data_IF_442584958823
#
_entry.id   IF_442584958823
#
_cell.length_a   1.000
_cell.length_b   1.000
_cell.length_c   1.000
_cell.angle_alpha   90.00
_cell.angle_beta   90.00
_cell.angle_gamma   90.00
#
_symmetry.space_group_name_H-M   'P 1'
#
loop_
_entity.id
_entity.type
_entity.pdbx_description
1 polymer ?
#
# COMPACT_ATOMS: atom_id res chain seq x y z
N UNK A 1 -9.83 3.20 -4.49
CA UNK A 1 -8.97 2.91 -2.96
C UNK A 1 -8.36 4.45 -2.50
N UNK A 2 -8.39 5.39 -3.15
CA UNK A 2 -8.24 6.84 -2.74
C UNK A 2 -9.78 6.79 -2.06
N UNK A 3 -10.66 7.48 -2.59
CA UNK A 3 -11.72 6.97 -1.68
C UNK A 3 -12.22 6.68 -0.85
N UNK A 4 -11.97 5.35 -0.98
CA UNK A 4 -12.25 4.28 0.45
C UNK A 4 -11.00 4.70 1.48
N UNK A 5 -10.39 4.99 1.56
CA UNK A 5 -8.83 5.87 2.54
C UNK A 5 -9.29 6.90 2.86
N UNK A 6 -9.92 7.99 1.93
CA UNK A 6 -10.84 8.96 2.42
C UNK A 6 -12.07 9.28 2.97
N UNK A 7 -12.93 8.30 2.88
CA UNK A 7 -13.90 7.94 3.60
C UNK A 7 -14.28 7.61 4.45
N UNK A 8 -13.08 6.55 4.91
CA UNK A 8 -12.34 6.16 5.72
C UNK A 8 -11.73 7.44 6.87
N UNK A 9 -11.68 8.40 6.43
CA UNK A 9 -10.35 9.22 7.32
C UNK A 9 -8.92 8.83 7.53
N UNK A 10 -8.61 8.24 6.49
CA UNK A 10 -7.47 7.55 6.26
C UNK A 10 -6.30 8.27 6.10
N UNK A 11 -5.07 8.46 6.38
CA UNK A 11 -4.02 9.36 5.78
C UNK A 11 -3.30 8.35 4.97
N UNK A 12 -3.42 8.47 4.10
CA UNK A 12 -2.54 7.52 2.75
C UNK A 12 -1.17 8.94 2.40
N UNK A 13 0.00 7.90 2.20
CA UNK A 13 0.63 8.41 1.35
C UNK A 13 1.11 7.60 0.54
N UNK A 14 0.58 8.34 -1.30
CA UNK A 14 1.32 7.57 -2.30
C UNK A 14 2.77 7.84 -2.74
N UNK A 15 3.44 6.38 -2.97
CA UNK A 15 4.96 6.23 -3.49
C UNK A 15 5.05 6.05 -4.75
N UNK A 16 5.54 6.53 -5.61
CA UNK A 16 5.77 6.04 -7.10
C UNK A 16 6.64 5.44 -7.33
N UNK A 17 6.09 3.98 -6.99
CA UNK A 17 8.10 2.96 -7.20
C UNK A 17 8.13 3.12 -7.99
N UNK A 18 8.20 4.00 -9.55
CA UNK A 18 8.29 4.21 -10.72
C UNK A 18 9.54 5.41 -10.85
N UNK A 19 9.40 6.57 -10.06
CA UNK A 19 9.91 7.87 -10.16
C UNK A 19 10.62 7.68 -8.61
N UNK A 20 10.65 6.58 -7.63
CA UNK A 20 11.29 6.64 -6.56
C UNK A 20 11.99 5.82 -6.22
N UNK A 21 13.07 5.26 -6.04
CA UNK A 21 14.05 4.27 -6.17
C UNK A 21 13.89 3.63 -4.83
N UNK A 22 14.11 4.85 -3.80
CA UNK A 22 13.95 4.34 -2.43
C UNK A 22 12.92 3.60 -2.30
N UNK A 23 11.47 4.16 -2.69
CA UNK A 23 9.95 3.42 -2.51
C UNK A 23 10.03 2.00 -3.32
N UNK A 24 11.07 2.03 -4.49
CA UNK A 24 10.85 0.64 -5.20
C UNK A 24 11.90 -0.08 -4.38
N UNK A 25 12.91 0.03 -3.37
CA UNK A 25 13.58 -0.77 -2.77
C UNK A 25 13.00 -1.00 -1.69
N UNK A 26 12.34 -0.26 -0.89
CA UNK A 26 11.37 -1.02 0.57
C UNK A 26 10.36 -1.69 0.04
N UNK A 27 9.91 -1.42 -0.62
CA UNK A 27 8.85 -2.47 -1.32
C UNK A 27 9.41 -3.64 -1.65
N UNK A 28 10.11 -4.03 -2.31
CA UNK A 28 11.18 -4.88 -2.61
C UNK A 28 11.87 -6.04 -1.52
N UNK A 29 12.28 -4.95 -0.55
CA UNK A 29 12.78 -5.47 0.96
C UNK A 29 11.57 -5.76 1.71
N UNK A 30 10.68 -5.33 1.85
CA UNK A 30 8.65 -5.25 2.64
C UNK A 30 8.08 -6.46 1.61
N UNK A 31 8.03 -6.32 0.64
CA UNK A 31 7.14 -7.69 -0.09
C UNK A 31 7.84 -8.71 -0.73
N UNK A 32 9.30 -8.77 -1.17
CA UNK A 32 9.51 -9.53 -1.44
C UNK A 32 9.72 -9.86 -3.31
N UNK A 33 8.68 -8.67 -3.48
CA UNK A 33 8.13 -8.75 -5.25
C UNK A 33 8.19 -7.23 -5.53
N UNK A 34 8.22 -7.48 -6.60
CA UNK A 34 8.09 -6.00 -7.41
C UNK A 34 6.57 -5.97 -7.79
N UNK A 35 5.29 -6.37 -7.28
CA UNK A 35 4.22 -6.20 -7.35
C UNK A 35 2.97 -4.60 -7.11
N UNK A 36 3.23 -4.25 -8.05
CA UNK A 36 2.11 -3.03 -7.86
C UNK A 36 0.83 -3.46 -8.07
N UNK A 37 -0.29 -2.98 -7.58
CA UNK A 37 0.50 -1.60 -6.54
C UNK A 37 0.20 -2.26 -4.74
N UNK A 38 1.16 -1.98 -4.06
CA UNK A 38 1.28 -2.85 -2.73
C UNK A 38 1.12 -1.10 -1.87
N UNK A 39 0.34 -1.49 -1.01
CA UNK A 39 -0.45 -0.94 0.35
C UNK A 39 0.20 -1.50 1.28
N UNK A 40 0.62 -0.58 2.37
CA UNK A 40 1.63 -0.70 3.61
C UNK A 40 0.91 0.22 4.14
N UNK A 41 -0.21 -1.15 5.25
CA UNK A 41 -0.51 -0.18 6.84
C UNK A 41 0.39 -0.68 7.65
N UNK A 42 1.22 0.49 8.54
CA UNK A 42 2.04 -0.17 9.94
C UNK A 42 2.91 -1.65 9.15
N UNK A 43 2.66 -2.38 9.99
CA UNK A 43 3.59 -3.63 9.74
C UNK A 43 2.89 -4.66 8.85
N UNK A 44 1.89 -4.25 8.21
CA UNK A 44 1.15 -5.26 7.17
C UNK A 44 1.67 -4.92 6.03
N UNK A 45 1.46 -5.28 4.57
CA UNK A 45 1.62 -5.56 3.45
C UNK A 45 1.04 -6.52 2.74
N UNK A 46 0.02 -5.33 1.79
CA UNK A 46 -1.28 -5.57 1.35
C UNK A 46 -0.41 -5.64 -0.04
N UNK A 47 -0.30 -6.84 -1.43
CA UNK A 47 0.22 -6.62 -2.42
C UNK A 47 -1.04 -6.91 -3.33
N UNK A 48 -0.85 -5.91 -4.49
CA UNK A 48 -2.15 -5.72 -4.98
C UNK A 48 -3.53 -4.71 -4.65
N UNK A 49 -4.61 -4.56 -4.91
CA UNK A 49 -6.07 -3.89 -4.50
C UNK A 49 -6.93 -4.72 -3.87
N UNK A 50 -6.72 -5.08 -2.79
CA UNK A 50 -7.82 -6.41 -2.27
C UNK A 50 -8.60 -5.55 -1.40
N UNK A 51 -10.17 -4.91 -1.82
CA UNK A 51 -11.12 -4.61 -0.82
C UNK A 51 -11.03 -5.51 0.49
N UNK A 52 -11.41 -6.55 0.84
CA UNK A 52 -11.54 -7.66 1.34
C UNK A 52 -10.64 -7.38 2.56
N UNK A 53 -9.22 -7.05 2.03
CA UNK A 53 -7.71 -7.34 2.90
C UNK A 53 -8.02 -5.60 3.34
N UNK A 54 -8.04 -4.95 2.86
CA UNK A 54 -7.83 -3.30 3.25
C UNK A 54 -9.32 -3.21 4.07
N UNK A 55 -10.19 -3.55 4.06
CA UNK A 55 -11.19 -3.60 5.16
C UNK A 55 -10.80 -4.18 6.59
N UNK A 56 -10.53 -5.25 6.41
CA UNK A 56 -9.66 -6.05 8.06
C UNK A 56 -8.72 -5.30 7.99
N UNK A 57 -7.87 -4.20 7.22
CA UNK A 57 -6.67 -3.49 8.12
C UNK A 57 -6.73 -2.21 8.54
N UNK A 58 -8.21 -1.62 7.91
CA UNK A 58 -8.58 -0.37 8.07
C UNK A 58 -10.09 -0.52 9.04
N UNK A 59 -10.51 -1.75 9.56
CA UNK A 59 -11.60 -2.23 10.72
C UNK A 59 -10.75 -2.41 12.01
#
# INVERSE_FOLDING_TARGET
MKEFLSQKGISYRELNVAEDEKAREEMLKKTGRLAVPTITVGNKVVVGFNRSELEKLLS
#
